data_IF_475100490381
#
_entry.id   IF_475100490381
#
_cell.length_a   1.000
_cell.length_b   1.000
_cell.length_c   1.000
_cell.angle_alpha   90.00
_cell.angle_beta   90.00
_cell.angle_gamma   90.00
#
_symmetry.space_group_name_H-M   'P 1'
#
loop_
_entity.id
_entity.type
_entity.pdbx_description
1 polymer ?
#
# COMPACT_ATOMS: atom_id res chain seq x y z
N UNK A 1 -17.87 5.10 -10.44
CA UNK A 1 -16.29 4.23 -11.26
C UNK A 1 -15.89 3.63 -9.96
N UNK A 2 -15.80 2.44 -10.31
CA UNK A 2 -15.52 1.37 -9.55
C UNK A 2 -14.23 1.06 -9.27
N UNK A 3 -13.35 0.99 -7.85
CA UNK A 3 -11.81 1.08 -7.83
C UNK A 3 -11.83 -0.56 -7.95
N UNK A 4 -11.49 -1.54 -8.01
CA UNK A 4 -11.19 -2.91 -8.00
C UNK A 4 -9.63 -2.90 -7.58
N UNK A 5 -8.98 -2.15 -7.35
CA UNK A 5 -7.51 -2.34 -7.05
C UNK A 5 -6.59 -1.03 -7.15
N UNK A 6 -5.92 -0.57 -6.10
CA UNK A 6 -5.02 0.07 -5.74
C UNK A 6 -3.89 -0.65 -5.49
N UNK A 7 -2.52 0.47 -6.37
CA UNK A 7 -0.89 0.19 -6.13
C UNK A 7 -0.66 1.54 -5.70
N UNK A 8 0.16 1.31 -4.41
CA UNK A 8 1.02 2.29 -3.80
C UNK A 8 2.19 1.84 -4.11
N UNK A 9 3.00 2.98 -4.00
CA UNK A 9 4.37 3.10 -4.55
C UNK A 9 5.21 3.46 -3.65
N UNK A 10 6.04 2.54 -2.83
CA UNK A 10 6.79 3.02 -2.09
C UNK A 10 6.22 3.25 -0.52
N UNK A 11 7.12 2.41 0.26
CA UNK A 11 6.53 1.81 1.55
C UNK A 11 7.21 2.55 3.21
N UNK A 12 7.75 3.49 2.82
CA UNK A 12 7.92 4.51 4.33
C UNK A 12 6.60 5.00 4.57
N UNK A 13 6.93 5.99 5.37
CA UNK A 13 5.86 6.06 6.37
C UNK A 13 4.74 6.70 5.63
N UNK A 14 4.73 7.62 4.62
CA UNK A 14 3.36 7.99 3.74
C UNK A 14 2.62 6.66 3.53
N UNK A 15 3.46 5.78 2.31
CA UNK A 15 3.13 4.58 2.00
C UNK A 15 2.53 3.73 2.49
N UNK A 16 3.11 3.62 3.96
CA UNK A 16 2.45 2.56 4.67
C UNK A 16 0.78 2.90 4.94
N UNK A 17 0.96 4.38 5.71
CA UNK A 17 -0.47 4.98 5.96
C UNK A 17 -1.48 5.31 4.96
N UNK A 18 -1.17 5.14 3.97
CA UNK A 18 -2.27 5.52 2.86
C UNK A 18 -2.57 3.57 2.58
N UNK A 19 -1.99 2.90 2.44
CA UNK A 19 -2.21 1.55 2.61
C UNK A 19 -2.42 1.08 3.47
N UNK A 20 -3.00 0.56 4.63
CA UNK A 20 -3.17 0.70 5.77
C UNK A 20 -4.59 1.72 5.60
N UNK A 21 -4.79 3.00 5.18
CA UNK A 21 -6.40 3.52 5.40
C UNK A 21 -6.67 2.82 3.95
N UNK A 22 -6.17 2.74 3.04
CA UNK A 22 -6.92 1.84 1.81
C UNK A 22 -7.32 0.45 2.30
N UNK A 23 -6.75 -0.23 3.19
CA UNK A 23 -7.05 -1.83 3.41
C UNK A 23 -8.37 -1.42 4.43
N UNK A 24 -7.96 -0.68 5.14
CA UNK A 24 -8.62 -0.53 6.41
C UNK A 24 -10.71 -0.55 5.37
N UNK A 25 -10.57 0.48 4.22
CA UNK A 25 -12.15 1.07 4.09
C UNK A 25 -12.48 0.01 2.90
N UNK A 26 -11.61 -1.48 2.62
CA UNK A 26 -11.94 -2.45 1.97
C UNK A 26 -11.58 -2.71 0.76
N UNK A 27 -10.71 -1.66 0.43
CA UNK A 27 -10.11 -1.92 -0.56
C UNK A 27 -8.62 -2.58 -1.17
N UNK A 28 -8.96 -3.37 -2.39
CA UNK A 28 -7.75 -4.25 -2.37
C UNK A 28 -6.40 -3.54 -3.01
N UNK A 29 -5.56 -3.79 -1.93
CA UNK A 29 -4.31 -2.70 -2.27
C UNK A 29 -3.01 -3.51 -1.92
N UNK A 30 -2.27 -3.05 -3.20
CA UNK A 30 -0.75 -3.57 -3.44
C UNK A 30 0.04 -2.21 -3.13
N UNK A 31 1.10 -2.87 -2.19
CA UNK A 31 2.71 -1.99 -1.57
C UNK A 31 3.55 -2.63 -2.60
N UNK A 32 4.22 -1.85 -3.45
CA UNK A 32 5.53 -1.82 -4.13
C UNK A 32 6.54 -0.97 -3.58
N UNK A 33 7.60 -1.88 -3.77
CA UNK A 33 9.11 -0.60 -3.31
C UNK A 33 10.26 -1.36 -4.21
N UNK A 34 11.05 -0.46 -4.33
CA UNK A 34 11.95 -1.10 -5.23
C UNK A 34 12.48 -2.38 -4.60
N UNK A 35 12.86 -2.42 -3.08
CA UNK A 35 13.38 -3.68 -2.68
C UNK A 35 12.98 -3.89 -1.43
N UNK A 36 12.38 -5.35 -1.29
CA UNK A 36 11.99 -6.42 -0.65
C UNK A 36 11.94 -5.79 0.82
N UNK A 37 12.93 -5.36 1.36
CA UNK A 37 13.08 -5.03 2.69
C UNK A 37 12.42 -3.74 3.04
N UNK A 38 11.99 -2.50 1.64
CA UNK A 38 11.47 -1.31 1.95
C UNK A 38 10.05 -2.09 2.90
N UNK A 39 9.37 -3.35 2.46
CA UNK A 39 8.14 -3.97 3.13
C UNK A 39 8.25 -4.50 3.92
N UNK A 40 9.35 -5.35 4.01
CA UNK A 40 9.77 -6.58 5.37
C UNK A 40 9.99 -5.77 6.51
N UNK A 41 8.85 -5.12 7.15
CA UNK A 41 9.25 -4.68 8.54
C UNK A 41 8.09 -4.00 9.11
N UNK A 42 7.01 -5.01 8.85
CA UNK A 42 5.80 -4.81 9.98
C UNK A 42 6.12 -4.20 11.02
#
# INVERSE_FOLDING_TARGET
MDIKKVAVLGAGVMGRSITQLLAQNGYQVALRDIEDRFIQGG
#
